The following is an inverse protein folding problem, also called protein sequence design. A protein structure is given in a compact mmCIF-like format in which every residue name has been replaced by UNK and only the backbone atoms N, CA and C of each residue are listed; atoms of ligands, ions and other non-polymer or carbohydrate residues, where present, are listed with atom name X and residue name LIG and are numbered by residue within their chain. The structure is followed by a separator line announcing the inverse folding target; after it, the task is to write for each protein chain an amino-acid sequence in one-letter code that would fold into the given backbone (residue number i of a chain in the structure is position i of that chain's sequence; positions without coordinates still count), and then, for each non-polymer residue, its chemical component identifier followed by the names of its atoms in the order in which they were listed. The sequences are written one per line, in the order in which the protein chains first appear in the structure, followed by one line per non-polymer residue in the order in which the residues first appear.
data_IF_255080293864
#
_entry.id   IF_255080293864
#
_cell.length_a   1.000
_cell.length_b   1.000
_cell.length_c   1.000
_cell.angle_alpha   90.00
_cell.angle_beta   90.00
_cell.angle_gamma   90.00
#
_symmetry.space_group_name_H-M   'P 1'
#
loop_
_entity.id
_entity.type
_entity.pdbx_description
1 polymer ?
#
# COMPACT_ATOMS: atom_id res chain seq x y z
N UNK A 1 -5.35 17.09 -9.48
CA UNK A 1 -4.77 15.81 -9.44
C UNK A 1 -5.69 14.88 -10.14
N UNK A 2 -5.42 13.69 -10.87
CA UNK A 2 -6.53 12.57 -10.86
C UNK A 2 -6.17 11.35 -9.45
N UNK A 3 -7.22 11.26 -9.17
CA UNK A 3 -7.88 10.29 -7.89
C UNK A 3 -8.11 9.04 -8.79
N UNK A 4 -7.89 7.46 -8.42
CA UNK A 4 -7.91 6.39 -9.07
C UNK A 4 -8.67 5.36 -8.04
N UNK A 5 -8.75 4.42 -8.53
CA UNK A 5 -9.17 3.23 -7.82
C UNK A 5 -8.95 2.14 -8.45
N UNK A 6 -9.64 1.20 -7.78
CA UNK A 6 -9.64 -0.13 -8.18
C UNK A 6 -10.18 -1.08 -7.90
N UNK A 7 -11.33 -1.35 -9.20
CA UNK A 7 -12.48 -2.26 -8.57
C UNK A 7 -11.70 -3.87 -8.91
N UNK A 8 -12.26 -4.52 -7.06
CA UNK A 8 -11.89 -5.30 -6.50
C UNK A 8 -12.53 -6.75 -7.72
N UNK A 9 -13.60 -6.75 -8.08
CA UNK A 9 -13.95 -7.61 -8.66
C UNK A 9 -13.77 -8.04 -10.30
N UNK A 10 -13.07 -6.96 -10.56
CA UNK A 10 -12.05 -6.94 -11.93
C UNK A 10 -10.76 -7.73 -11.50
N UNK A 11 -10.37 -7.93 -10.49
CA UNK A 11 -9.32 -8.19 -10.23
C UNK A 11 -9.54 -10.18 -9.74
N UNK A 12 -7.73 -10.53 -10.62
CA UNK A 12 -7.74 -11.87 -9.81
C UNK A 12 -6.67 -11.93 -9.08
N UNK A 13 -5.95 -11.16 -8.50
CA UNK A 13 -4.20 -11.31 -8.22
C UNK A 13 -4.14 -12.41 -6.96
N UNK A 14 -2.90 -13.38 -6.66
CA UNK A 14 -3.41 -14.13 -5.89
C UNK A 14 -2.36 -13.26 -4.64
N UNK A 15 -2.65 -13.65 -2.99
CA UNK A 15 -2.04 -13.49 -1.79
C UNK A 15 -0.52 -13.86 -1.75
N UNK A 16 0.65 -12.91 -1.82
CA UNK A 16 1.92 -13.59 -1.64
C UNK A 16 1.81 -14.32 0.10
N UNK A 17 2.78 -15.25 -0.24
CA UNK A 17 3.45 -16.59 0.93
C UNK A 17 3.10 -15.79 2.09
N UNK A 18 2.68 -16.45 3.40
CA UNK A 18 2.10 -15.72 4.36
C UNK A 18 4.07 -15.30 5.08
N UNK A 19 5.03 -15.73 4.44
CA UNK A 19 6.46 -15.07 4.95
C UNK A 19 6.51 -13.98 4.61
N UNK A 20 6.03 -13.34 3.58
CA UNK A 20 6.04 -12.18 2.89
C UNK A 20 5.61 -10.88 3.40
N UNK A 21 4.64 -11.24 3.89
CA UNK A 21 3.90 -10.21 4.16
C UNK A 21 2.90 -10.62 5.55
N UNK A 22 2.75 -9.46 5.95
CA UNK A 22 1.51 -9.35 7.38
C UNK A 22 1.39 -7.79 7.68
N UNK A 23 0.00 -8.31 8.75
CA UNK A 23 -0.58 -7.25 9.03
C UNK A 23 0.04 -6.81 10.41
N UNK A 24 0.57 -5.85 10.69
CA UNK A 24 1.25 -5.74 11.84
C UNK A 24 0.16 -4.69 12.69
N UNK A 25 0.05 -5.35 14.04
CA UNK A 25 -1.19 -4.64 15.01
C UNK A 25 -0.62 -3.79 15.88
N UNK A 26 0.89 -3.79 15.96
CA UNK A 26 1.47 -2.75 16.95
C UNK A 26 2.79 -2.34 16.35
N UNK A 27 2.43 -1.66 14.97
CA UNK A 27 4.27 -1.16 14.69
C UNK A 27 4.98 -0.71 14.95
N UNK A 28 6.05 -0.95 14.93
CA UNK A 28 7.20 0.19 15.41
C UNK A 28 7.59 1.18 14.69
N UNK A 29 6.94 2.37 14.90
CA UNK A 29 6.71 3.65 14.18
C UNK A 29 8.58 4.15 13.69
N UNK A 30 9.29 3.73 14.47
CA UNK A 30 10.71 4.10 14.15
C UNK A 30 11.20 3.05 12.96
N UNK A 31 10.81 2.36 13.23
CA UNK A 31 11.21 1.30 11.96
C UNK A 31 10.32 1.90 10.42
N UNK A 32 9.19 1.60 10.51
CA UNK A 32 8.30 2.37 9.41
C UNK A 32 9.25 3.88 9.27
N UNK A 33 9.55 4.77 10.25
CA UNK A 33 10.23 6.06 9.65
C UNK A 33 11.66 5.98 9.07
N UNK A 34 12.16 4.87 8.96
CA UNK A 34 13.42 4.84 8.52
C UNK A 34 13.19 4.54 7.39
N UNK A 35 12.02 3.28 6.74
CA UNK A 35 11.86 2.93 5.49
C UNK A 35 11.53 3.77 4.62
N UNK A 36 10.55 4.99 5.04
CA UNK A 36 9.77 6.04 4.33
C UNK A 36 10.94 7.04 3.81
N UNK A 37 11.96 7.08 5.19
CA UNK A 37 12.77 8.34 4.62
C UNK A 37 13.56 7.56 3.75
N UNK A 38 14.07 6.35 3.66
CA UNK A 38 14.47 5.53 2.36
C UNK A 38 14.04 5.90 1.31
N UNK A 39 12.73 5.37 1.30
CA UNK A 39 12.19 5.91 0.06
C UNK A 39 12.35 6.90 -0.62
N UNK A 40 11.61 8.09 0.32
CA UNK A 40 11.59 9.45 -0.10
C UNK A 40 13.26 9.84 -0.90
N UNK A 41 14.09 9.23 -0.10
CA UNK A 41 15.58 9.56 -0.96
C UNK A 41 15.65 9.17 -1.92
N UNK A 42 15.39 8.02 -2.11
CA UNK A 42 15.69 7.09 -3.40
C UNK A 42 14.93 7.61 -4.84
N UNK A 43 13.30 8.19 -4.11
CA UNK A 43 12.20 8.95 -5.35
C UNK A 43 12.65 10.21 -5.44
N UNK A 44 13.50 10.56 -4.73
CA UNK A 44 14.01 12.33 -4.73
C UNK A 44 12.78 13.40 -4.51
N UNK A 45 11.85 12.83 -3.67
CA UNK A 45 11.05 13.93 -3.48
C UNK A 45 11.21 15.18 -2.79
N UNK A 46 10.89 16.02 -3.24
CA UNK A 46 11.67 17.80 -2.90
C UNK A 46 10.49 18.05 -1.69
N UNK A 47 9.02 17.57 -1.62
CA UNK A 47 8.58 17.85 -0.44
C UNK A 47 7.78 16.49 0.26
N UNK A 48 7.58 16.14 1.52
CA UNK A 48 6.87 14.40 1.85
C UNK A 48 6.08 14.84 3.38
N UNK A 49 5.21 14.14 3.05
CA UNK A 49 4.63 14.55 4.23
C UNK A 49 5.19 13.48 4.84
N UNK A 50 5.08 13.79 6.51
CA UNK A 50 5.53 13.37 7.54
C UNK A 50 4.36 11.89 8.27
N UNK A 51 5.29 11.01 8.66
CA UNK A 51 4.51 10.54 9.11
C UNK A 51 3.96 10.36 10.59
N UNK A 52 2.76 10.09 10.81
CA UNK A 52 2.24 10.44 11.98
C UNK A 52 1.81 9.08 12.64
N UNK A 53 2.37 9.09 13.84
CA UNK A 53 1.99 8.06 14.62
C UNK A 53 0.66 7.36 14.84
N UNK A 54 -0.28 8.35 15.14
CA UNK A 54 -1.66 7.82 15.29
C UNK A 54 -2.68 7.40 14.36
N UNK A 55 -1.84 7.78 13.21
CA UNK A 55 -2.52 6.66 12.04
C UNK A 55 -2.20 5.38 12.06
N UNK A 56 -1.28 5.06 12.55
CA UNK A 56 -0.39 3.62 12.81
C UNK A 56 -0.72 2.78 13.75
N UNK A 57 -1.93 3.58 14.48
CA UNK A 57 -2.46 2.51 15.78
C UNK A 57 -4.01 2.70 15.79
N UNK A 58 -4.56 3.50 14.45
CA UNK A 58 -5.74 3.54 14.33
C UNK A 58 -7.05 2.78 14.29
N UNK A 59 -7.85 2.09 14.59
CA UNK A 59 -8.54 0.74 14.13
C UNK A 59 -8.87 0.32 13.21
N UNK A 60 -8.91 1.87 12.42
CA UNK A 60 -9.44 1.58 11.47
C UNK A 60 -8.62 1.50 9.93
N UNK A 61 -7.14 1.34 10.74
CA UNK A 61 -6.31 1.13 9.42
C UNK A 61 -5.76 -0.13 9.44
N UNK A 62 -4.88 -0.31 8.45
CA UNK A 62 -4.05 -1.72 8.72
C UNK A 62 -3.19 -1.58 8.10
N UNK A 63 -2.02 -1.46 8.71
CA UNK A 63 0.24 -1.54 8.35
C UNK A 63 -0.01 -2.48 7.75
N UNK A 64 0.56 -3.19 6.83
CA UNK A 64 0.79 -4.16 6.06
C UNK A 64 2.46 -4.34 5.73
N UNK A 65 3.09 -4.73 6.46
CA UNK A 65 4.41 -4.85 5.95
C UNK A 65 4.83 -6.25 5.09
N UNK A 66 5.86 -5.79 5.20
CA UNK A 66 6.44 -6.65 3.37
C UNK A 66 8.03 -6.94 3.49
N UNK A 67 8.13 -8.20 3.25
CA UNK A 67 9.54 -9.09 4.56
C UNK A 67 10.08 -9.19 3.01
N UNK A 68 11.66 -9.42 3.38
CA UNK A 68 12.81 -10.21 2.44
C UNK A 68 13.10 -11.52 2.32
N UNK A 69 13.49 -12.27 1.89
CA UNK A 69 14.23 -13.53 2.31
C UNK A 69 14.44 -13.77 3.57
N UNK A 70 15.10 -12.62 4.48
CA UNK A 70 15.64 -12.93 5.65
C UNK A 70 15.11 -12.43 6.64
N UNK A 71 13.83 -12.18 6.41
CA UNK A 71 12.21 -11.62 7.66
C UNK A 71 12.70 -10.38 7.90
N UNK A 72 13.49 -9.62 6.82
CA UNK A 72 13.59 -8.37 7.31
C UNK A 72 12.24 -7.22 7.21
N UNK A 73 12.16 -6.73 7.43
CA UNK A 73 10.87 -5.45 6.85
C UNK A 73 11.72 -4.50 6.02
N UNK A 74 11.02 -4.53 4.88
CA UNK A 74 11.62 -3.74 3.53
C UNK A 74 10.26 -2.51 3.16
N UNK A 75 9.26 -2.58 3.63
CA UNK A 75 8.24 -1.79 2.78
C UNK A 75 7.10 -1.86 3.58
N UNK A 76 6.34 -1.53 3.79
CA UNK A 76 4.50 -1.16 4.52
C UNK A 76 3.60 -0.14 3.43
N UNK A 77 2.52 -0.45 3.65
CA UNK A 77 1.35 0.20 3.34
C UNK A 77 0.68 0.29 4.33
N UNK A 78 -0.47 1.71 4.54
CA UNK A 78 -0.88 1.77 5.53
C UNK A 78 -2.35 1.87 4.29
N UNK A 79 -3.03 1.49 4.98
CA UNK A 79 -4.72 1.32 4.63
C UNK A 79 -5.83 1.87 4.98
N UNK A 80 -6.71 2.58 5.34
CA UNK A 80 -7.77 3.36 5.73
C UNK A 80 -9.07 2.59 5.03
N UNK A 81 -10.02 1.75 6.38
CA UNK A 81 -11.09 1.00 5.96
C UNK A 81 -12.33 2.25 6.09
N UNK A 82 -12.59 2.80 5.15
CA UNK A 82 -13.91 3.62 5.41
C UNK A 82 -15.30 2.94 5.64
N UNK A 83 -15.26 1.55 5.69
CA UNK A 83 -16.90 0.67 5.67
C UNK A 83 -15.86 -0.70 5.66
N UNK A 84 -17.22 -1.91 5.34
CA UNK A 84 -16.68 -3.17 5.34
C UNK A 84 -16.55 -3.54 3.63
N UNK A 85 -16.59 -2.49 2.68
CA UNK A 85 -16.62 -2.63 1.42
C UNK A 85 -15.64 -1.56 0.42
N UNK A 86 -15.27 -0.64 1.27
CA UNK A 86 -14.31 0.25 0.62
C UNK A 86 -13.65 1.01 1.62
N UNK A 87 -11.78 0.82 0.53
CA UNK A 87 -10.71 1.10 1.95
C UNK A 87 -9.76 1.99 0.46
N UNK A 88 -8.56 2.76 1.19
CA UNK A 88 -8.00 3.32 0.59
C UNK A 88 -6.35 2.73 0.43
N UNK A 89 -5.72 3.13 -0.31
CA UNK A 89 -4.37 2.96 0.16
C UNK A 89 -3.81 4.81 0.10
N UNK A 90 -3.34 4.79 1.54
CA UNK A 90 -3.26 6.29 1.97
C UNK A 90 -1.33 6.44 1.76
N UNK A 91 -1.06 5.34 2.15
CA UNK A 91 0.72 5.74 2.41
C UNK A 91 1.46 4.51 2.00
N UNK A 92 2.83 4.46 0.96
CA UNK A 92 3.62 3.24 0.89
C UNK A 92 4.88 3.70 1.04
N UNK A 93 5.47 3.13 1.45
CA UNK A 93 6.99 3.01 1.03
C UNK A 93 8.16 2.11 1.01
N UNK A 94 9.16 1.83 0.52
CA UNK A 94 10.20 0.39 0.55
C UNK A 94 11.49 1.06 0.58
N UNK A 95 12.31 0.73 0.86
CA UNK A 95 13.37 1.03 0.72
C UNK A 95 14.52 0.59 -0.02
N UNK A 96 13.63 -0.31 -1.37
CA UNK A 96 14.64 -0.36 -2.23
C UNK A 96 16.22 -0.82 -2.35
N UNK A 97 15.73 -1.45 -0.86
CA UNK A 97 17.39 -2.72 -0.77
C UNK A 97 17.51 -3.78 -1.14
N UNK A 98 16.40 -4.58 -1.80
CA UNK A 98 16.63 -5.56 -3.03
C UNK A 98 15.87 -5.15 -3.76
N UNK A 99 16.13 -4.22 -4.91
CA UNK A 99 15.25 -3.93 -6.00
C UNK A 99 14.38 -5.02 -7.10
N UNK A 100 14.97 -6.14 -7.16
CA UNK A 100 14.05 -7.37 -7.89
C UNK A 100 13.29 -8.18 -7.07
N UNK A 101 12.98 -7.42 -6.16
CA UNK A 101 11.20 -7.66 -5.35
C UNK A 101 10.10 -7.07 -6.01
N UNK A 102 10.56 -6.33 -6.98
CA UNK A 102 9.78 -5.03 -7.66
C UNK A 102 8.51 -4.97 -6.48
N UNK A 103 8.42 -4.36 -5.07
CA UNK A 103 7.45 -4.34 -3.75
C UNK A 103 6.45 -3.48 -4.65
N UNK A 104 6.38 -2.53 -5.71
CA UNK A 104 5.60 -1.23 -5.51
C UNK A 104 4.44 -2.35 -6.70
N UNK A 105 3.99 -3.01 -7.33
CA UNK A 105 3.98 -4.10 -7.88
C UNK A 105 3.13 -5.15 -7.06
N UNK A 106 3.96 -6.07 -6.47
CA UNK A 106 4.31 -6.97 -5.73
C UNK A 106 2.88 -6.82 -4.46
N UNK A 107 3.17 -5.65 -3.72
CA UNK A 107 2.36 -5.15 -2.77
C UNK A 107 1.09 -4.75 -3.11
N UNK A 108 0.97 -4.11 -3.93
CA UNK A 108 -0.15 -3.60 -4.70
C UNK A 108 -1.35 -4.90 -4.84
N UNK A 109 -0.72 -5.84 -5.93
CA UNK A 109 -1.18 -6.62 -6.30
C UNK A 109 -2.04 -7.90 -4.90
N UNK A 110 -0.63 -7.79 -3.80
CA UNK A 110 -1.13 -8.18 -2.80
C UNK A 110 -2.41 -8.07 -2.31
N UNK A 111 -2.63 -6.63 -2.07
CA UNK A 111 -3.66 -5.57 -1.59
C UNK A 111 -5.22 -5.60 -1.93
N UNK A 112 -4.44 -5.81 -3.20
CA UNK A 112 -5.81 -6.16 -3.97
C UNK A 112 -6.63 -7.21 -3.71
N UNK A 113 -5.70 -8.71 -3.59
CA UNK A 113 -6.17 -9.74 -3.44
C UNK A 113 -6.52 -9.70 -1.96
N UNK A 114 -5.96 -9.31 -0.65
CA UNK A 114 -6.49 -9.23 0.88
C UNK A 114 -7.64 -8.67 0.42
N UNK A 115 -8.09 -7.48 0.11
CA UNK A 115 -9.53 -6.97 0.56
C UNK A 115 -10.07 -7.60 -0.28
N UNK A 116 -10.58 -7.90 -1.84
CA UNK A 116 -11.30 -8.59 -1.95
C UNK A 116 -11.56 -10.05 -1.48
N UNK A 117 -10.72 -10.97 -0.70
CA UNK A 117 -11.33 -11.92 0.10
C UNK A 117 -11.39 -11.77 1.32
N UNK A 118 -11.52 -10.27 1.77
CA UNK A 118 -12.18 -9.71 3.01
C UNK A 118 -13.71 -9.26 2.35
N UNK A 119 -13.75 -9.33 1.03
CA UNK A 119 -15.49 -8.83 1.07
C UNK A 119 -15.67 -7.38 0.21
N UNK A 120 -14.31 -6.81 0.48
CA UNK A 120 -14.28 -4.96 -0.38
C UNK A 120 -14.61 -5.35 -1.56
N UNK A 121 -15.17 -4.45 -2.20
CA UNK A 121 -15.33 -3.85 -3.60
C UNK A 121 -14.29 -2.75 -4.63
N UNK A 122 -13.64 -2.13 -3.31
CA UNK A 122 -12.86 -0.92 -3.77
C UNK A 122 -12.02 -0.70 -3.09
N UNK A 123 -10.48 -0.22 -3.86
CA UNK A 123 -9.45 -0.15 -2.93
C UNK A 123 -9.10 0.90 -3.70
N UNK A 124 -9.34 2.43 -3.36
CA UNK A 124 -8.78 3.50 -3.72
C UNK A 124 -7.58 3.78 -3.52
N UNK A 125 -7.11 4.52 -4.29
CA UNK A 125 -5.51 5.13 -4.64
C UNK A 125 -5.42 6.31 -4.58
N UNK A 126 -4.90 7.91 -4.06
CA UNK A 126 -4.48 8.56 -4.14
C UNK A 126 -4.26 9.72 -4.67
N UNK A 127 -3.11 8.45 -5.41
CA UNK A 127 -3.11 9.36 -7.02
C UNK A 127 -3.16 8.32 -8.51
N UNK A 128 -2.87 8.82 -9.79
CA UNK A 128 -2.88 7.79 -10.40
C UNK A 128 -1.84 7.88 -11.30
N UNK A 129 -1.03 7.14 -10.82
CA UNK A 129 0.61 7.24 -11.36
C UNK A 129 0.32 6.21 -12.17
N UNK A 130 1.47 6.49 -12.84
CA UNK A 130 1.28 5.52 -14.78
C UNK A 130 1.49 4.42 -13.92
N UNK A 131 2.68 3.58 -13.18
CA UNK A 131 2.28 2.32 -13.44
C UNK A 131 0.84 1.73 -12.81
N UNK A 132 0.27 2.28 -11.78
CA UNK A 132 -0.99 1.84 -11.13
C UNK A 132 -1.93 1.35 -12.47
N UNK A 133 -1.52 2.34 -13.85
CA UNK A 133 -2.70 2.28 -14.43
C UNK A 133 -2.74 0.77 -15.58
N UNK A 134 -1.66 -0.31 -15.07
CA UNK A 134 -1.28 -1.92 -15.50
C UNK A 134 -2.55 -2.71 -14.54
N UNK A 135 -2.55 -2.38 -13.39
CA UNK A 135 -3.10 -2.53 -12.57
C UNK A 135 -4.96 -2.94 -13.30
N UNK A 136 -5.14 -4.42 -13.24
CA UNK A 136 -6.69 -4.27 -13.50
C UNK A 136 -7.92 -4.20 -12.47
N UNK A 137 -8.58 -3.56 -12.87
CA UNK A 137 -9.94 -2.63 -12.80
C UNK A 137 -9.81 -1.29 -12.30
N UNK A 138 -8.39 -0.94 -12.58
CA UNK A 138 -7.97 0.23 -12.66
C UNK A 138 -8.93 1.36 -13.36
N UNK A 139 -9.60 1.94 -12.32
CA UNK A 139 -10.47 2.97 -13.06
C UNK A 139 -9.43 4.96 -12.39
N UNK A 140 -9.96 5.94 -13.34
CA UNK A 140 -9.53 7.27 -13.01
C UNK A 140 -11.08 7.61 -12.38
N UNK A 141 -11.33 8.59 -11.72
CA UNK A 141 -12.49 8.54 -10.46
C UNK A 141 -12.69 10.04 -10.58
N UNK A 142 -11.11 10.89 -10.66
CA UNK A 142 -11.64 12.56 -10.95
C UNK A 142 -9.94 13.17 -11.13
N UNK A 143 -10.55 14.21 -10.79
CA UNK A 143 -11.49 15.01 -10.43
C UNK A 143 -12.36 15.43 -11.44
N UNK A 144 -13.89 15.20 -10.86
CA UNK A 144 -15.02 16.03 -11.44
C UNK A 144 -15.06 17.21 -11.61
N UNK A 145 -15.23 17.45 -12.76
CA UNK A 145 -16.06 18.62 -13.50
C UNK A 145 -17.37 19.29 -13.23
#
# INVERSE_FOLDING_TARGET
MKYAGIDLSQTNYSLMSPFRYRIIKDPDVNQLENIYNAYCVYKKFRSVMPIFSEEYTEPNNDVIGYYNDKAQLVAFSLIHRYNNKNAEAVQYAWDYADPELKLGFASLHNECALYKARGFDYLYLGGADEYKKQIDGFEILGPRT
#
